data_IF_182937399038
#
_entry.id   IF_182937399038
#
_cell.length_a   1.000
_cell.length_b   1.000
_cell.length_c   1.000
_cell.angle_alpha   90.00
_cell.angle_beta   90.00
_cell.angle_gamma   90.00
#
_symmetry.space_group_name_H-M   'P 1'
#
loop_
_entity.id
_entity.type
_entity.pdbx_description
1 polymer ?
#
# COMPACT_ATOMS: atom_id res chain seq x y z
N UNK A 1 0.22 -5.98 -8.68
CA UNK A 1 0.60 -4.98 -7.83
C UNK A 1 0.71 -4.90 -6.67
N UNK A 2 1.75 -4.27 -5.52
CA UNK A 2 1.61 -4.17 -4.10
C UNK A 2 1.04 -2.98 -4.37
N UNK A 3 0.25 -2.74 -3.18
CA UNK A 3 -0.58 -1.59 -2.54
C UNK A 3 -0.92 -1.10 -1.25
N UNK A 4 -0.25 0.07 -0.97
CA UNK A 4 -0.56 0.66 0.18
C UNK A 4 -2.08 1.24 0.41
N UNK A 5 -2.48 1.10 1.65
CA UNK A 5 -3.42 1.88 2.50
C UNK A 5 -4.13 3.01 1.49
N UNK A 6 -3.17 4.13 1.59
CA UNK A 6 -3.30 5.57 0.62
C UNK A 6 -4.34 4.81 -0.49
N UNK A 7 -3.78 4.62 -1.39
CA UNK A 7 -4.29 3.87 -3.01
C UNK A 7 -5.65 2.90 -2.33
N UNK A 8 -5.85 2.15 -1.14
CA UNK A 8 -7.48 1.56 -1.61
C UNK A 8 -8.15 2.92 -1.11
N UNK A 9 -7.62 3.54 0.16
CA UNK A 9 -8.65 4.43 0.58
C UNK A 9 -8.93 5.46 -0.15
N UNK A 10 -8.05 5.72 -1.29
CA UNK A 10 -8.21 6.96 -2.78
C UNK A 10 -9.39 6.24 -3.49
N UNK A 11 -9.42 5.18 -3.39
CA UNK A 11 -10.34 4.07 -4.87
C UNK A 11 -11.59 3.88 -4.29
N UNK A 12 -11.95 4.39 -3.16
CA UNK A 12 -13.10 3.90 -2.39
C UNK A 12 -14.07 5.61 -2.65
N UNK A 13 -12.97 6.77 -2.18
CA UNK A 13 -13.86 8.25 -1.96
C UNK A 13 -13.89 8.85 -2.84
N UNK A 14 -13.55 10.16 -2.49
CA UNK A 14 -14.32 11.01 -3.50
C UNK A 14 -12.85 12.16 -3.14
N UNK A 15 -11.96 11.27 -3.05
CA UNK A 15 -10.92 12.70 -3.37
C UNK A 15 -10.15 12.64 -4.31
N UNK A 16 -9.04 13.68 -4.65
CA UNK A 16 -8.46 14.14 -5.39
C UNK A 16 -7.66 13.33 -6.42
N UNK A 17 -7.36 12.16 -5.84
CA UNK A 17 -6.67 10.65 -6.52
C UNK A 17 -7.31 9.63 -6.61
N UNK A 18 -8.72 9.78 -6.44
CA UNK A 18 -10.01 8.71 -6.35
C UNK A 18 -9.66 7.95 -7.53
N UNK A 19 -9.57 8.59 -8.73
CA UNK A 19 -9.75 8.43 -10.14
C UNK A 19 -8.17 7.97 -10.56
N UNK A 20 -7.18 8.30 -10.35
CA UNK A 20 -5.74 7.75 -10.54
C UNK A 20 -6.01 6.37 -9.88
N UNK A 21 -5.88 6.27 -8.93
CA UNK A 21 -6.04 5.50 -7.88
C UNK A 21 -7.25 3.95 -8.20
N UNK A 22 -8.67 3.95 -8.44
CA UNK A 22 -8.81 3.35 -9.22
C UNK A 22 -8.51 3.06 -10.55
N UNK A 23 -8.15 3.92 -12.00
CA UNK A 23 -7.62 3.57 -13.02
C UNK A 23 -5.95 2.46 -12.66
N UNK A 24 -5.28 2.91 -11.70
CA UNK A 24 -3.96 1.97 -11.81
C UNK A 24 -4.23 0.68 -11.32
N UNK A 25 -4.91 0.38 -10.58
CA UNK A 25 -5.88 -0.79 -10.10
C UNK A 25 -6.32 -1.52 -11.17
N UNK A 26 -7.00 -0.98 -11.75
CA UNK A 26 -8.32 -1.60 -12.56
C UNK A 26 -7.57 -3.30 -13.70
N UNK A 27 -8.15 -3.39 -13.22
CA UNK A 27 -7.80 -5.00 -14.19
C UNK A 27 -6.25 -5.65 -13.51
N UNK A 28 -6.08 -5.57 -12.16
CA UNK A 28 -4.58 -5.76 -11.61
C UNK A 28 -5.22 -6.69 -10.40
N UNK A 29 -4.40 -7.58 -10.26
CA UNK A 29 -3.89 -8.46 -8.88
C UNK A 29 -3.25 -7.43 -8.21
N UNK A 30 -4.07 -7.48 -6.83
CA UNK A 30 -3.61 -6.49 -5.81
C UNK A 30 -2.77 -7.29 -4.64
N UNK A 31 -1.85 -7.14 -3.97
CA UNK A 31 -1.61 -7.58 -2.93
C UNK A 31 -1.04 -6.34 -1.98
N UNK A 32 -1.47 -6.44 -0.66
CA UNK A 32 -0.98 -5.70 0.77
C UNK A 32 -0.60 -6.01 1.79
N UNK A 33 -0.32 -5.75 2.43
CA UNK A 33 -0.04 -5.91 4.35
C UNK A 33 -0.93 -6.34 4.98
N UNK A 34 -1.32 -7.28 5.67
CA UNK A 34 -2.50 -7.29 6.37
C UNK A 34 -2.85 -6.34 7.24
N UNK A 35 -1.52 -5.28 7.88
CA UNK A 35 -1.95 -4.11 8.60
C UNK A 35 -2.83 -3.11 7.44
N UNK A 36 -2.83 -3.17 6.57
CA UNK A 36 -4.00 -2.39 5.67
C UNK A 36 -5.13 -2.27 5.96
N UNK A 37 -5.27 -3.70 6.70
CA UNK A 37 -6.70 -3.91 7.25
C UNK A 37 -6.74 -3.42 8.23
N UNK A 38 -6.37 -2.88 9.15
CA UNK A 38 -6.77 -1.85 10.54
C UNK A 38 -6.77 -0.56 9.98
N UNK A 39 -5.77 -0.40 9.22
CA UNK A 39 -5.96 1.05 8.32
C UNK A 39 -7.41 1.25 7.91
N UNK A 40 -7.88 0.55 6.81
CA UNK A 40 -8.87 0.64 6.44
C UNK A 40 -10.07 0.68 7.17
N UNK A 41 -10.46 -0.11 8.21
CA UNK A 41 -11.32 0.15 9.24
C UNK A 41 -11.48 1.49 9.80
N UNK A 42 -10.23 1.39 10.36
CA UNK A 42 -9.99 2.56 11.51
C UNK A 42 -10.47 3.84 10.16
N UNK A 43 -10.56 4.31 8.87
CA UNK A 43 -10.31 4.93 7.88
C UNK A 43 -12.34 5.05 7.60
N UNK A 44 -12.91 3.90 7.86
CA UNK A 44 -14.38 3.87 7.55
C UNK A 44 -14.80 3.96 9.47
N UNK A 45 -14.42 3.87 9.87
CA UNK A 45 -14.72 4.02 11.69
C UNK A 45 -14.92 6.09 11.62
N UNK A 46 -13.76 6.70 10.73
CA UNK A 46 -13.85 7.78 11.31
C UNK A 46 -14.79 8.52 10.00
N UNK A 47 -14.54 7.54 9.09
CA UNK A 47 -15.59 8.66 8.03
C UNK A 47 -17.17 8.02 7.70
N UNK A 48 -17.57 7.02 8.59
CA UNK A 48 -18.97 6.45 9.00
C UNK A 48 -19.27 5.59 7.29
N UNK A 49 -20.28 6.16 6.90
CA UNK A 49 -21.16 4.88 5.66
C UNK A 49 -19.93 4.43 5.15
N UNK A 50 -18.91 4.10 4.83
CA UNK A 50 -17.80 3.38 3.49
C UNK A 50 -17.47 2.22 3.79
N UNK A 51 -18.66 1.24 4.79
CA UNK A 51 -18.30 -0.07 4.72
C UNK A 51 -18.51 -0.73 3.67
N UNK A 52 -19.82 -0.50 3.20
CA UNK A 52 -20.24 -1.12 1.90
C UNK A 52 -19.29 -1.15 0.19
N UNK A 53 -18.97 0.09 0.77
CA UNK A 53 -17.51 0.43 -0.79
C UNK A 53 -16.09 -0.42 -0.16
N UNK A 54 -15.79 -0.34 1.14
CA UNK A 54 -14.78 -1.00 2.04
C UNK A 54 -15.38 -2.53 1.40
N UNK A 55 -15.93 -3.50 1.47
CA UNK A 55 -15.44 -4.89 1.58
C UNK A 55 -15.79 -5.33 0.24
N UNK A 56 -16.18 -4.73 -1.36
CA UNK A 56 -15.20 -5.05 -2.46
C UNK A 56 -13.94 -5.05 -2.22
N UNK A 57 -13.29 -3.68 -1.77
CA UNK A 57 -11.58 -4.00 -1.72
C UNK A 57 -11.55 -5.00 -1.28
N UNK A 58 -11.74 -4.99 0.13
CA UNK A 58 -10.67 -6.06 1.19
C UNK A 58 -11.09 -7.63 0.02
N UNK A 59 -12.22 -7.84 -0.20
CA UNK A 59 -12.12 -8.83 -1.09
C UNK A 59 -11.49 -8.93 -2.06
N UNK A 60 -10.83 -8.06 -2.82
CA UNK A 60 -10.32 -7.73 -4.00
C UNK A 60 -8.55 -7.96 -4.07
N UNK A 61 -8.19 -7.81 -2.85
CA UNK A 61 -6.78 -7.28 -2.63
C UNK A 61 -6.59 -8.78 -2.10
N UNK A 62 -5.37 -9.52 -2.00
CA UNK A 62 -5.02 -10.41 -1.13
C UNK A 62 -3.75 -9.85 0.17
N UNK A 63 -3.71 -10.27 1.07
CA UNK A 63 -2.68 -9.28 2.36
C UNK A 63 -1.83 -10.41 3.04
N UNK A 64 -1.01 -9.75 2.66
CA UNK A 64 0.28 -10.91 3.42
C UNK A 64 0.23 -10.86 4.81
N UNK A 65 0.29 -11.72 5.33
CA UNK A 65 0.92 -11.55 6.83
C UNK A 65 2.16 -11.23 7.50
N UNK A 66 1.93 -9.99 8.55
CA UNK A 66 2.31 -9.34 9.03
C UNK A 66 3.20 -10.21 10.04
N UNK A 67 4.32 -10.98 9.57
CA UNK A 67 5.32 -11.78 10.87
C UNK A 67 6.98 -11.61 10.72
N UNK A 68 7.48 -12.45 11.57
CA UNK A 68 8.66 -11.75 12.03
C UNK A 68 9.69 -11.51 10.78
N UNK A 69 9.17 -11.83 9.78
CA UNK A 69 10.07 -11.30 8.46
C UNK A 69 10.42 -10.65 7.83
N UNK A 70 8.79 -10.03 7.77
CA UNK A 70 7.90 -8.54 7.04
C UNK A 70 8.54 -8.19 8.15
N UNK A 71 8.79 -7.80 9.85
CA UNK A 71 8.77 -6.66 10.59
C UNK A 71 10.42 -7.00 11.01
N UNK A 72 11.09 -8.03 10.50
CA UNK A 72 12.60 -7.67 10.08
C UNK A 72 13.07 -6.85 8.84
N UNK A 73 12.44 -7.12 8.13
CA UNK A 73 12.58 -6.47 6.52
C UNK A 73 11.97 -4.69 6.42
N UNK A 74 10.81 -4.35 7.80
CA UNK A 74 10.51 -3.28 7.75
C UNK A 74 11.64 -2.31 8.90
N UNK A 75 12.27 -3.41 9.59
CA UNK A 75 13.55 -2.32 10.06
C UNK A 75 14.76 -1.73 9.45
N UNK A 76 14.95 -2.74 8.41
CA UNK A 76 15.84 -2.85 7.62
C UNK A 76 15.31 -1.40 6.33
N UNK A 77 14.02 -0.66 6.63
CA UNK A 77 13.53 0.44 5.59
C UNK A 77 14.25 1.64 5.89
N UNK A 78 14.81 2.25 4.89
CA UNK A 78 15.44 3.39 5.15
C UNK A 78 14.84 4.88 4.80
N UNK A 79 14.82 6.21 5.20
CA UNK A 79 14.32 7.22 4.58
C UNK A 79 13.68 7.73 5.66
N UNK A 80 12.54 8.51 5.97
CA UNK A 80 11.78 9.29 6.64
C UNK A 80 10.31 8.68 6.70
N UNK A 81 10.30 7.63 6.63
CA UNK A 81 9.10 6.92 6.83
C UNK A 81 8.60 6.60 8.74
N UNK A 82 7.14 6.85 8.84
CA UNK A 82 6.87 5.99 9.99
C UNK A 82 6.85 4.74 10.19
N UNK A 83 6.51 4.08 11.26
CA UNK A 83 5.97 2.38 11.39
C UNK A 83 5.47 1.56 10.34
N UNK A 84 4.18 1.95 10.44
CA UNK A 84 3.14 1.45 9.52
C UNK A 84 3.71 1.75 7.96
N UNK A 85 4.41 2.93 7.66
CA UNK A 85 4.92 2.88 6.38
C UNK A 85 5.75 1.72 6.01
N UNK A 86 7.17 2.03 7.07
CA UNK A 86 8.00 1.08 7.00
C UNK A 86 7.63 -0.45 6.47
N UNK A 87 6.52 -1.10 7.64
CA UNK A 87 5.89 -2.35 7.45
C UNK A 87 5.57 -2.86 6.13
N UNK A 88 4.51 -1.35 5.23
CA UNK A 88 4.42 -1.69 3.81
C UNK A 88 5.56 -2.08 3.04
N UNK A 89 6.54 -1.20 3.21
CA UNK A 89 7.72 -1.47 2.15
C UNK A 89 8.51 -2.37 2.80
N UNK A 90 8.60 -2.78 3.84
CA UNK A 90 9.05 -4.07 4.47
C UNK A 90 8.16 -5.42 3.89
N UNK A 91 7.30 -5.59 4.24
CA UNK A 91 6.26 -6.42 3.34
C UNK A 91 6.25 -6.74 2.20
N UNK A 92 6.82 -5.83 1.30
CA UNK A 92 6.98 -5.58 -0.46
C UNK A 92 8.33 -6.20 -0.45
N UNK A 93 9.24 -6.08 0.46
CA UNK A 93 10.52 -6.65 0.18
C UNK A 93 10.38 -7.71 0.86
N UNK A 94 10.00 -8.63 1.68
CA UNK A 94 9.78 -10.20 2.26
C UNK A 94 8.98 -10.99 0.85
N UNK A 95 8.43 -10.15 0.44
CA UNK A 95 7.27 -10.87 -0.86
C UNK A 95 8.37 -11.15 -2.03
N UNK A 96 9.05 -10.00 -2.23
CA UNK A 96 10.09 -10.39 -3.68
C UNK A 96 10.89 -11.16 -3.00
N UNK A 97 11.65 -11.62 -2.00
CA UNK A 97 12.27 -12.68 -1.20
C UNK A 97 11.88 -13.89 -1.89
N UNK A 98 10.62 -13.66 -1.65
CA UNK A 98 9.72 -15.49 -1.80
C UNK A 98 8.99 -15.75 -3.03
N UNK A 99 9.78 -14.91 -3.93
CA UNK A 99 8.92 -14.91 -5.80
C UNK A 99 8.26 -14.13 -6.08
N UNK A 100 7.43 -13.00 -5.54
CA UNK A 100 6.06 -12.31 -6.19
C UNK A 100 7.20 -10.92 -6.29
N UNK A 101 7.09 -10.49 -6.98
CA UNK A 101 8.07 -9.25 -7.70
C UNK A 101 6.80 -8.68 -8.60
N UNK A 102 6.43 -7.08 -7.89
CA UNK A 102 5.63 -6.84 -8.60
C UNK A 102 5.53 -5.05 -8.09
N UNK A 103 5.36 -4.38 -8.91
CA UNK A 103 5.37 -2.70 -8.49
C UNK A 103 4.96 -2.03 -7.24
N UNK A 104 5.28 -1.34 -6.69
CA UNK A 104 4.77 -0.55 -5.48
C UNK A 104 4.06 0.72 -5.47
N UNK A 105 2.49 0.53 -5.61
CA UNK A 105 1.47 1.24 -5.64
C UNK A 105 1.31 2.48 -4.16
N UNK A 106 1.58 3.75 -4.31
CA UNK A 106 1.60 4.45 -3.15
C UNK A 106 0.96 5.65 -3.32
N UNK A 107 0.35 6.46 -2.45
CA UNK A 107 -0.17 7.92 -2.59
C UNK A 107 0.87 8.62 -1.89
N UNK A 108 1.79 8.30 -1.16
CA UNK A 108 2.46 9.14 -0.06
C UNK A 108 3.93 8.87 -0.74
N UNK A 109 4.54 10.36 -0.80
CA UNK A 109 5.74 10.96 -1.25
C UNK A 109 6.91 10.00 -0.66
N UNK A 110 6.62 10.22 0.50
CA UNK A 110 7.91 9.75 1.41
C UNK A 110 7.69 8.44 1.66
N UNK A 111 6.96 7.42 1.32
CA UNK A 111 6.67 6.27 1.15
C UNK A 111 7.36 5.74 -0.17
N UNK A 112 6.76 6.27 -1.29
CA UNK A 112 7.40 6.33 -2.65
C UNK A 112 9.17 6.44 -2.69
N UNK A 113 9.50 7.21 -1.97
CA UNK A 113 11.30 7.20 -1.93
C UNK A 113 11.75 5.98 -1.31
N UNK A 114 10.88 5.82 -0.39
CA UNK A 114 11.67 4.60 0.65
C UNK A 114 11.54 3.35 -0.07
N UNK A 115 10.27 3.12 -0.66
CA UNK A 115 10.20 1.97 -1.76
C UNK A 115 10.87 1.78 -3.59
N UNK A 116 11.25 2.96 -3.47
CA UNK A 116 12.82 3.08 -4.45
C UNK A 116 13.68 2.67 -3.97
N UNK A 117 13.85 3.24 -3.32
CA UNK A 117 15.40 3.26 -2.26
C UNK A 117 15.31 1.32 -1.86
N UNK A 118 14.33 1.01 -1.73
CA UNK A 118 14.08 -0.65 -1.69
C UNK A 118 14.76 -1.35 -2.92
N UNK A 119 14.22 -0.88 -4.03
CA UNK A 119 14.55 -1.42 -5.31
C UNK A 119 13.04 -1.65 -6.01
N UNK A 120 12.19 -0.85 -5.50
CA UNK A 120 10.97 -1.14 -6.10
C UNK A 120 10.82 -0.46 -6.95
N UNK A 121 9.94 -0.45 -8.49
CA UNK A 121 9.27 0.00 -9.17
C UNK A 121 8.10 0.51 -8.71
N UNK A 122 8.20 1.97 -8.33
CA UNK A 122 6.99 2.86 -8.36
C UNK A 122 6.23 3.30 -8.54
N UNK A 123 4.53 3.20 -8.56
CA UNK A 123 4.02 4.04 -9.46
C UNK A 123 3.19 4.76 -8.38
N UNK A 124 2.87 6.20 -8.70
CA UNK A 124 2.90 7.37 -8.24
C UNK A 124 2.43 8.32 -8.76
N UNK A 125 1.64 9.30 -8.60
CA UNK A 125 0.93 10.67 -9.30
C UNK A 125 2.14 11.43 -9.06
N UNK A 126 3.16 11.83 -8.49
CA UNK A 126 3.72 12.83 -8.44
C UNK A 126 4.84 12.91 -9.42
N UNK A 127 5.07 13.41 -10.17
CA UNK A 127 6.39 13.87 -10.52
C UNK A 127 8.05 12.88 -10.20
N UNK A 128 8.87 13.96 -10.53
CA UNK A 128 10.35 13.55 -9.73
C UNK A 128 9.64 13.25 -8.40
N UNK A 129 10.58 12.14 -7.70
CA UNK A 129 10.46 12.00 -6.45
C UNK A 129 11.43 12.49 -5.64
N UNK A 130 12.87 12.81 -6.42
CA UNK A 130 14.32 13.54 -6.05
C UNK A 130 14.21 14.83 -5.19
#
# INVERSE_FOLDING_TARGET
VYVDSSVLIASIGNESYGEWARGVLAGKEAVSSAIAKVELARFVHWVGQLSDYLRPVISAVSFAKVDDQAIAAATAVSGEVKALDALHVGTWAHLKTVGVECPFITLDRKQAVAASRAGATVLHPFGDLS
#
